data_IF_434392944037
#
_entry.id   IF_434392944037
#
_cell.length_a   1.000
_cell.length_b   1.000
_cell.length_c   1.000
_cell.angle_alpha   90.00
_cell.angle_beta   90.00
_cell.angle_gamma   90.00
#
_symmetry.space_group_name_H-M   'P 1'
#
loop_
_entity.id
_entity.type
_entity.pdbx_description
1 polymer ?
#
# COMPACT_ATOMS: atom_id res chain seq x y z
N UNK A 1 -44.54 -12.11 -59.72
CA UNK A 1 -44.06 -11.17 -60.99
C UNK A 1 -44.41 -9.99 -59.75
N UNK A 2 -43.66 -8.65 -59.77
CA UNK A 2 -43.70 -7.88 -58.90
C UNK A 2 -43.65 -7.83 -57.56
N UNK A 3 -42.51 -7.53 -56.80
CA UNK A 3 -42.30 -6.30 -56.61
C UNK A 3 -40.47 -5.67 -56.56
N UNK A 4 -40.57 -4.44 -57.40
CA UNK A 4 -39.25 -4.11 -57.09
C UNK A 4 -38.75 -3.42 -55.61
N UNK A 5 -38.01 -3.28 -55.36
CA UNK A 5 -37.11 -2.57 -54.41
C UNK A 5 -35.73 -2.18 -54.33
N UNK A 6 -35.52 -1.30 -55.42
CA UNK A 6 -34.49 -0.76 -55.68
C UNK A 6 -34.52 0.78 -55.36
N UNK A 7 -33.50 1.14 -54.51
CA UNK A 7 -33.64 2.67 -53.80
C UNK A 7 -33.31 2.64 -51.98
N UNK A 8 -32.28 2.41 -51.86
CA UNK A 8 -32.05 3.60 -51.07
C UNK A 8 -30.57 3.72 -50.75
N UNK A 9 -29.80 3.90 -51.31
CA UNK A 9 -27.24 4.30 -51.09
C UNK A 9 -27.52 5.85 -50.39
N UNK A 10 -28.31 5.71 -49.02
CA UNK A 10 -27.93 7.41 -48.36
C UNK A 10 -27.73 6.53 -47.22
N UNK A 11 -26.42 6.56 -46.81
CA UNK A 11 -26.31 6.58 -45.26
C UNK A 11 -25.01 5.61 -44.61
N UNK A 12 -23.87 5.69 -45.52
CA UNK A 12 -23.02 4.66 -45.15
C UNK A 12 -21.67 6.16 -45.26
N UNK A 13 -21.76 6.87 -45.10
CA UNK A 13 -21.20 8.54 -44.93
C UNK A 13 -21.00 8.86 -43.34
N UNK A 14 -22.03 8.58 -42.86
CA UNK A 14 -22.47 9.21 -41.39
C UNK A 14 -21.70 8.18 -40.53
N UNK A 15 -21.46 7.01 -40.60
CA UNK A 15 -21.24 5.61 -39.75
C UNK A 15 -19.51 5.94 -39.50
N UNK A 16 -18.76 6.03 -40.40
CA UNK A 16 -17.05 5.84 -40.44
C UNK A 16 -16.47 7.38 -39.83
N UNK A 17 -17.22 8.17 -39.85
CA UNK A 17 -17.05 9.60 -39.23
C UNK A 17 -17.51 9.39 -37.50
N UNK A 18 -18.37 8.64 -37.27
CA UNK A 18 -18.22 8.27 -36.19
C UNK A 18 -17.74 7.18 -34.99
N UNK A 19 -16.27 6.46 -35.86
CA UNK A 19 -15.65 5.56 -35.45
C UNK A 19 -14.54 5.88 -35.52
N UNK A 20 -14.51 7.18 -36.31
CA UNK A 20 -12.71 7.57 -35.39
C UNK A 20 -12.74 8.04 -34.91
N UNK A 21 -14.04 9.21 -33.79
CA UNK A 21 -14.34 9.99 -33.20
C UNK A 21 -14.13 9.39 -32.10
N UNK A 22 -14.54 7.81 -31.61
CA UNK A 22 -14.84 6.45 -30.48
C UNK A 22 -13.15 6.43 -30.61
N UNK A 23 -12.78 5.70 -31.42
CA UNK A 23 -11.17 5.53 -31.42
C UNK A 23 -10.28 6.48 -30.90
N UNK A 24 -10.36 7.70 -31.41
CA UNK A 24 -9.35 8.61 -31.13
C UNK A 24 -9.76 9.18 -29.40
N UNK A 25 -11.07 9.02 -29.15
CA UNK A 25 -11.07 9.43 -27.80
C UNK A 25 -10.88 8.06 -26.49
N UNK A 26 -10.87 6.86 -27.21
CA UNK A 26 -10.53 5.67 -26.35
C UNK A 26 -8.92 5.80 -26.13
N UNK A 27 -7.89 6.10 -26.78
CA UNK A 27 -6.55 6.22 -26.61
C UNK A 27 -6.28 7.05 -25.66
N UNK A 28 -7.02 8.04 -24.74
CA UNK A 28 -6.84 9.08 -24.06
C UNK A 28 -7.41 8.77 -22.69
N UNK A 29 -8.14 7.61 -22.85
CA UNK A 29 -8.94 6.53 -21.38
C UNK A 29 -7.49 5.75 -20.79
N UNK A 30 -6.48 5.46 -21.34
CA UNK A 30 -5.16 4.44 -21.12
C UNK A 30 -3.94 5.09 -21.01
N UNK A 31 -3.83 6.68 -20.95
CA UNK A 31 -2.89 6.96 -20.71
C UNK A 31 -2.93 7.03 -18.96
N UNK A 32 -2.55 6.18 -18.29
CA UNK A 32 -0.87 5.96 -18.10
C UNK A 32 -0.40 6.68 -17.78
N UNK A 33 -0.36 7.17 -16.49
CA UNK A 33 0.49 8.39 -16.06
C UNK A 33 0.58 8.47 -14.95
N UNK A 34 2.22 8.15 -15.03
CA UNK A 34 3.05 8.36 -13.75
C UNK A 34 2.46 7.76 -12.10
N UNK A 35 3.14 6.58 -11.75
CA UNK A 35 3.76 7.04 -9.83
C UNK A 35 4.79 7.65 -10.62
N UNK A 36 4.53 9.21 -10.26
CA UNK A 36 3.90 9.88 -9.11
C UNK A 36 3.90 9.87 -7.66
N UNK A 37 4.12 8.20 -7.38
CA UNK A 37 4.80 7.76 -6.50
C UNK A 37 4.56 8.10 -5.53
N UNK A 38 5.61 8.47 -4.17
CA UNK A 38 6.93 7.71 -4.21
C UNK A 38 7.74 8.48 -5.50
N UNK A 39 7.02 9.78 -5.87
CA UNK A 39 7.21 11.09 -5.72
C UNK A 39 6.30 12.38 -5.34
N UNK A 40 4.88 11.52 -4.65
CA UNK A 40 4.09 12.28 -3.59
C UNK A 40 4.07 11.97 -2.56
N UNK A 41 4.34 10.94 -2.47
CA UNK A 41 4.60 9.94 -0.35
C UNK A 41 5.37 11.43 0.21
N UNK A 42 5.70 12.25 -0.55
CA UNK A 42 7.22 12.75 -0.92
C UNK A 42 7.08 13.78 -1.97
N UNK A 43 6.19 14.48 -1.99
CA UNK A 43 5.83 15.43 -1.84
C UNK A 43 5.54 15.56 -0.71
N UNK A 44 4.60 15.36 -0.33
CA UNK A 44 3.78 15.22 1.38
C UNK A 44 4.98 14.57 2.01
N UNK A 45 4.38 14.85 4.08
CA UNK A 45 5.89 15.22 4.29
C UNK A 45 6.23 16.80 3.69
N UNK A 46 6.14 17.39 2.00
CA UNK A 46 6.56 17.69 1.72
C UNK A 46 6.74 19.70 2.24
N UNK A 47 6.73 19.65 3.56
CA UNK A 47 5.26 19.92 4.21
C UNK A 47 4.52 19.11 4.29
N UNK A 48 5.11 18.37 5.29
CA UNK A 48 5.67 18.13 6.92
C UNK A 48 5.74 19.94 7.12
N UNK A 49 4.91 21.02 7.07
CA UNK A 49 3.79 20.73 6.78
C UNK A 49 3.52 22.52 6.52
N UNK A 50 4.56 22.54 5.98
CA UNK A 50 5.26 23.68 5.42
C UNK A 50 5.67 24.86 6.11
N UNK A 51 5.79 24.39 7.39
CA UNK A 51 5.94 25.22 8.62
C UNK A 51 6.30 24.94 10.11
N UNK A 52 5.92 23.68 10.31
CA UNK A 52 6.29 23.03 11.36
C UNK A 52 5.18 24.21 12.54
N UNK A 53 4.00 24.56 11.68
CA UNK A 53 2.83 24.92 12.60
C UNK A 53 1.71 24.37 11.77
N UNK A 54 1.97 22.57 11.67
CA UNK A 54 0.93 22.18 10.60
C UNK A 54 -0.05 21.58 11.61
N UNK A 55 -1.55 21.29 10.92
CA UNK A 55 -2.71 20.53 12.04
C UNK A 55 -2.99 18.98 11.53
N UNK A 56 -2.57 18.27 10.52
CA UNK A 56 -1.88 16.47 10.96
C UNK A 56 -1.18 16.21 10.00
N UNK A 57 -0.40 14.94 10.45
CA UNK A 57 0.98 14.82 10.05
C UNK A 57 1.30 13.49 9.58
N UNK A 58 0.10 12.53 9.18
CA UNK A 58 0.50 11.10 8.28
C UNK A 58 -0.32 11.00 7.00
N UNK A 59 0.71 10.58 6.40
CA UNK A 59 -0.28 9.82 5.39
C UNK A 59 0.69 8.57 4.71
N UNK A 60 -0.42 7.78 4.02
CA UNK A 60 -0.45 6.24 3.82
C UNK A 60 0.21 6.34 1.81
N UNK A 61 0.91 5.69 1.76
CA UNK A 61 0.84 5.84 -0.05
C UNK A 61 1.33 4.19 -0.29
N UNK A 62 0.82 3.65 -1.08
CA UNK A 62 0.91 2.64 -1.81
C UNK A 62 1.15 2.61 -3.17
N UNK A 63 2.30 2.32 -2.66
CA UNK A 63 3.45 2.09 -4.63
C UNK A 63 2.47 1.15 -5.06
N UNK A 64 2.30 1.07 -6.60
CA UNK A 64 1.40 0.13 -7.29
C UNK A 64 2.41 -1.01 -8.05
N UNK A 65 3.84 0.11 -8.44
CA UNK A 65 4.80 -0.32 -8.81
C UNK A 65 5.77 -1.62 -8.20
N UNK A 66 6.01 -1.01 -7.13
CA UNK A 66 7.26 -1.73 -5.73
C UNK A 66 6.27 -2.91 -5.07
N UNK A 67 5.28 -3.04 -4.58
CA UNK A 67 5.13 -4.07 -3.98
C UNK A 67 4.95 -3.52 -2.46
N UNK A 68 5.30 -2.12 -2.30
CA UNK A 68 5.57 -1.20 -1.24
C UNK A 68 4.38 -0.73 -0.82
N UNK A 69 4.04 -1.11 0.53
CA UNK A 69 3.35 0.20 1.21
C UNK A 69 4.28 1.25 2.26
N UNK A 70 4.22 2.28 2.07
CA UNK A 70 4.72 3.28 2.48
C UNK A 70 4.03 4.49 3.22
N UNK A 71 4.26 4.47 4.87
CA UNK A 71 3.75 5.26 6.03
C UNK A 71 4.81 6.70 6.50
N UNK A 72 4.59 7.43 5.53
CA UNK A 72 4.91 8.99 5.95
C UNK A 72 4.34 9.70 6.99
N UNK A 73 5.12 10.68 8.03
CA UNK A 73 4.57 11.88 8.77
C UNK A 73 5.55 12.49 8.43
N UNK A 74 5.05 13.50 9.10
CA UNK A 74 5.92 15.06 9.98
C UNK A 74 5.90 15.08 11.39
N UNK A 75 6.64 15.17 12.12
CA UNK A 75 6.37 15.72 13.49
C UNK A 75 7.61 17.34 13.89
N UNK A 76 6.48 17.84 14.51
CA UNK A 76 7.81 19.30 15.12
C UNK A 76 7.26 19.18 16.66
N UNK A 77 8.45 19.51 17.60
CA UNK A 77 9.87 19.36 16.93
C UNK A 77 10.30 17.91 16.82
N UNK A 78 11.24 17.48 15.93
CA UNK A 78 11.69 16.67 15.10
C UNK A 78 12.52 15.60 16.59
N UNK A 79 11.13 14.47 16.10
CA UNK A 79 11.90 13.23 16.93
C UNK A 79 13.00 12.80 16.66
N UNK A 80 13.87 11.71 17.83
CA UNK A 80 15.17 11.07 17.39
C UNK A 80 15.25 10.40 16.14
N UNK A 81 13.95 10.05 15.78
CA UNK A 81 13.90 8.98 14.39
C UNK A 81 13.50 9.73 13.34
N UNK A 82 13.33 11.14 13.34
CA UNK A 82 13.22 11.58 11.94
C UNK A 82 14.43 12.75 11.48
N UNK A 83 14.11 12.92 10.79
CA UNK A 83 14.99 14.23 9.50
C UNK A 83 14.77 15.24 10.59
N UNK A 84 15.78 15.77 10.17
CA UNK A 84 16.30 17.39 10.47
C UNK A 84 14.54 18.46 10.51
N UNK A 85 13.87 18.02 9.25
CA UNK A 85 12.75 18.79 8.79
C UNK A 85 11.67 18.04 9.69
N UNK A 86 11.46 17.26 10.31
CA UNK A 86 10.64 16.56 11.02
C UNK A 86 10.22 15.48 10.21
N UNK A 87 10.61 14.95 9.07
CA UNK A 87 10.21 14.19 8.02
C UNK A 87 10.68 12.42 8.58
N UNK A 88 9.81 11.21 8.64
CA UNK A 88 10.26 10.04 8.67
C UNK A 88 9.04 9.14 7.72
N UNK A 89 9.93 7.95 7.45
CA UNK A 89 9.05 7.22 7.18
C UNK A 89 9.01 5.68 7.47
N UNK A 90 7.97 4.67 7.28
CA UNK A 90 8.00 3.19 7.64
C UNK A 90 7.90 2.74 5.95
N UNK A 91 8.70 1.52 5.58
CA UNK A 91 8.61 1.16 4.14
C UNK A 91 8.09 -0.62 4.64
N UNK A 92 6.74 -0.93 4.17
CA UNK A 92 6.88 -2.16 4.27
C UNK A 92 6.22 -3.15 2.76
N UNK A 93 7.25 -4.06 2.86
CA UNK A 93 7.41 -5.10 1.65
C UNK A 93 6.93 -6.20 2.52
N UNK A 94 5.79 -6.90 1.04
CA UNK A 94 5.20 -7.88 1.25
C UNK A 94 6.31 -9.12 0.64
N UNK A 95 6.14 -10.10 1.46
CA UNK A 95 6.57 -11.45 0.83
C UNK A 95 5.77 -12.32 1.52
N UNK A 96 5.32 -14.08 -0.02
CA UNK A 96 5.36 -15.24 0.82
C UNK A 96 5.50 -15.41 2.20
N UNK A 97 4.94 -15.83 2.56
CA UNK A 97 4.76 -16.11 4.23
C UNK A 97 5.35 -18.07 4.41
N UNK A 98 5.56 -18.49 5.28
CA UNK A 98 6.50 -19.76 5.37
C UNK A 98 4.68 -20.55 5.73
N UNK A 99 3.25 -19.96 5.60
CA UNK A 99 2.52 -20.87 6.01
C UNK A 99 1.95 -21.26 4.42
N UNK A 100 2.19 -20.94 3.11
CA UNK A 100 1.27 -21.30 1.91
C UNK A 100 1.88 -22.60 2.11
N UNK A 101 2.88 -23.57 2.51
CA UNK A 101 3.25 -24.79 2.63
C UNK A 101 2.98 -25.45 3.21
N UNK A 102 2.63 -25.20 5.11
CA UNK A 102 1.98 -25.65 5.91
C UNK A 102 1.27 -25.03 6.37
N UNK A 103 0.56 -25.66 7.13
CA UNK A 103 -1.13 -25.62 7.84
C UNK A 103 -0.62 -24.28 9.26
N UNK A 104 -0.18 -22.85 8.58
CA UNK A 104 -0.19 -21.81 9.53
C UNK A 104 -1.25 -20.83 9.11
N UNK A 105 -1.47 -19.75 9.59
CA UNK A 105 -2.60 -19.14 9.26
C UNK A 105 -1.15 -17.71 8.93
N UNK A 106 -0.76 -17.91 8.36
CA UNK A 106 0.65 -17.18 7.99
C UNK A 106 1.64 -17.29 6.27
N UNK A 107 0.41 -16.80 5.58
CA UNK A 107 0.57 -16.91 4.41
C UNK A 107 1.56 -15.57 3.40
N UNK A 108 1.62 -14.81 4.11
CA UNK A 108 2.34 -13.43 4.22
C UNK A 108 3.22 -13.11 5.04
N UNK A 109 4.49 -12.48 4.87
CA UNK A 109 4.76 -11.99 5.48
C UNK A 109 5.13 -10.44 4.99
N UNK A 110 4.85 -9.47 6.22
CA UNK A 110 5.25 -7.77 6.14
C UNK A 110 6.43 -7.63 6.58
N UNK A 111 7.39 -7.60 5.36
CA UNK A 111 9.03 -6.63 6.23
C UNK A 111 9.03 -5.28 6.01
N UNK A 112 8.48 -4.74 7.80
CA UNK A 112 8.13 -3.44 8.18
C UNK A 112 10.22 -2.89 8.65
N UNK A 113 9.97 -1.76 7.66
CA UNK A 113 11.68 -1.01 7.82
C UNK A 113 11.25 0.17 8.47
N UNK A 114 11.65 0.60 9.66
CA UNK A 114 11.42 1.97 10.37
C UNK A 114 12.91 2.33 11.18
N UNK A 115 12.54 4.06 11.05
CA UNK A 115 13.95 4.69 11.46
C UNK A 115 13.87 4.56 13.33
N UNK A 116 13.14 3.99 13.64
CA UNK A 116 12.50 4.05 15.23
C UNK A 116 12.90 2.46 15.59
N UNK A 117 12.76 2.29 16.90
CA UNK A 117 12.80 0.87 17.54
C UNK A 117 11.64 0.34 17.55
N UNK A 118 10.93 1.14 17.91
CA UNK A 118 9.58 0.66 18.22
C UNK A 118 8.54 0.99 17.48
N UNK A 119 7.20 0.14 16.74
CA UNK A 119 6.57 0.97 16.02
C UNK A 119 5.28 0.07 16.50
N UNK A 120 4.43 1.38 16.54
CA UNK A 120 2.79 0.60 16.84
C UNK A 120 2.11 0.27 14.91
N UNK A 121 2.06 -1.06 15.05
CA UNK A 121 1.32 -1.30 13.60
C UNK A 121 -0.66 -1.63 14.26
N UNK A 122 -1.31 -1.33 13.14
CA UNK A 122 -2.45 -1.65 13.29
C UNK A 122 -3.00 -1.90 12.03
N UNK A 123 -3.51 -3.60 12.13
CA UNK A 123 -4.21 -4.48 10.99
C UNK A 123 -5.52 -4.73 10.87
N UNK A 124 -6.34 -4.73 9.48
CA UNK A 124 -7.39 -5.01 9.75
C UNK A 124 -7.47 -5.96 8.39
N UNK A 125 -8.53 -6.90 9.36
CA UNK A 125 -9.16 -7.93 8.12
C UNK A 125 -10.50 -8.04 7.67
N UNK A 126 -10.26 -8.56 6.22
CA UNK A 126 -11.96 -8.02 5.38
C UNK A 126 -12.02 -9.44 4.71
N UNK A 127 -12.94 -10.17 5.34
CA UNK A 127 -13.54 -11.26 4.61
C UNK A 127 -14.91 -11.67 4.70
N UNK A 128 -15.11 -11.63 3.65
CA UNK A 128 -17.19 -11.71 3.67
C UNK A 128 -18.06 -11.00 4.20
N UNK A 129 -17.55 -9.50 4.22
CA UNK A 129 -18.18 -8.96 5.25
C UNK A 129 -17.81 -8.66 6.53
N UNK A 130 -17.19 -9.75 6.90
CA UNK A 130 -16.80 -9.23 8.56
C UNK A 130 -15.40 -8.45 8.43
N UNK A 131 -15.36 -7.02 9.62
CA UNK A 131 -14.46 -7.04 9.59
C UNK A 131 -14.17 -7.16 11.04
N UNK A 132 -13.18 -7.38 11.28
CA UNK A 132 -11.89 -7.74 12.44
C UNK A 132 -10.80 -6.98 12.35
N UNK A 133 -10.78 -5.61 13.22
CA UNK A 133 -9.86 -4.50 14.05
C UNK A 133 -9.10 -5.55 14.83
N UNK A 134 -7.95 -5.40 14.16
CA UNK A 134 -6.64 -5.85 15.22
C UNK A 134 -6.43 -4.22 16.67
N UNK A 135 -6.56 -4.73 17.42
CA UNK A 135 -6.16 -3.97 18.24
C UNK A 135 -4.58 -3.32 18.16
N UNK A 136 -3.87 -2.28 17.90
CA UNK A 136 -2.96 -1.35 17.65
C UNK A 136 -1.94 -1.92 18.86
N UNK A 137 -1.11 -2.58 18.32
CA UNK A 137 -0.13 -3.28 18.97
C UNK A 137 1.50 -2.82 19.13
N UNK A 138 2.59 -2.92 19.78
CA UNK A 138 3.60 -2.64 19.60
C UNK A 138 4.79 -3.60 19.34
N UNK A 139 5.59 -3.53 18.07
CA UNK A 139 6.76 -4.29 17.43
C UNK A 139 8.12 -3.92 17.40
N UNK A 140 8.63 -4.71 17.83
CA UNK A 140 10.66 -3.48 18.12
C UNK A 140 11.26 -4.21 17.06
N UNK A 141 12.21 -3.75 16.16
CA UNK A 141 13.09 -3.88 15.36
C UNK A 141 13.88 -4.69 15.72
N UNK A 142 13.89 -5.95 14.77
CA UNK A 142 14.74 -7.05 14.73
C UNK A 142 14.20 -7.92 15.49
N UNK A 143 12.58 -8.17 15.17
CA UNK A 143 11.71 -9.48 15.94
C UNK A 143 11.19 -9.66 14.71
N UNK A 144 10.12 -10.73 15.38
CA UNK A 144 9.42 -11.51 14.05
C UNK A 144 8.60 -11.48 15.07
N UNK A 145 7.44 -11.00 14.60
CA UNK A 145 5.80 -11.32 15.31
C UNK A 145 4.53 -11.88 14.38
N UNK A 146 3.57 -12.10 14.80
CA UNK A 146 2.11 -12.90 14.11
C UNK A 146 1.31 -12.05 14.96
N UNK A 147 -0.17 -13.03 14.07
CA UNK A 147 -1.27 -12.53 14.30
C UNK A 147 -1.89 -13.03 15.91
N UNK A 148 -1.22 -14.26 16.05
CA UNK A 148 -1.78 -14.61 17.53
C UNK A 148 -0.92 -14.07 18.61
N UNK A 149 0.24 -13.73 18.51
CA UNK A 149 0.79 -13.06 19.33
C UNK A 149 1.52 -11.68 19.16
N UNK A 150 0.92 -10.82 18.85
CA UNK A 150 1.16 -9.20 18.24
C UNK A 150 1.97 -8.50 19.21
N UNK A 151 3.26 -8.42 18.74
CA UNK A 151 4.25 -7.47 19.01
C UNK A 151 5.30 -8.76 20.42
N UNK A 152 5.13 -9.98 20.15
CA UNK A 152 5.74 -10.79 20.65
C UNK A 152 6.92 -11.53 19.67
N UNK A 153 7.69 -11.92 20.12
CA UNK A 153 8.77 -12.84 19.26
C UNK A 153 8.43 -14.10 18.86
N UNK A 154 8.10 -14.23 17.26
CA UNK A 154 7.27 -15.42 17.53
C UNK A 154 8.50 -16.65 17.18
N UNK A 155 7.99 -17.83 17.33
CA UNK A 155 8.90 -19.34 18.04
C UNK A 155 8.77 -20.11 17.21
N UNK A 156 7.97 -19.86 15.90
CA UNK A 156 7.37 -20.82 14.99
C UNK A 156 8.63 -21.37 13.73
N UNK A 157 8.50 -22.51 13.10
CA UNK A 157 9.58 -22.50 12.29
C UNK A 157 10.52 -21.61 11.63
N UNK A 158 11.56 -22.93 10.73
CA UNK A 158 12.60 -21.50 10.04
C UNK A 158 11.85 -20.44 8.91
N UNK A 159 12.48 -19.11 9.25
CA UNK A 159 12.04 -18.66 7.99
C UNK A 159 12.76 -18.45 7.19
N UNK A 160 12.59 -18.14 5.78
CA UNK A 160 13.30 -18.32 4.27
C UNK A 160 14.59 -16.75 5.05
N UNK A 161 14.00 -16.03 5.33
CA UNK A 161 14.91 -14.63 5.27
C UNK A 161 14.17 -14.09 6.80
N UNK A 162 15.23 -14.13 7.39
CA UNK A 162 15.33 -13.23 9.07
C UNK A 162 14.95 -11.53 8.53
N UNK A 163 14.52 -11.16 9.59
CA UNK A 163 14.42 -9.33 9.78
C UNK A 163 15.88 -8.70 9.43
N UNK A 164 16.58 -7.93 8.75
CA UNK A 164 17.23 -6.96 9.01
C UNK A 164 17.29 -6.07 10.33
N UNK A 165 18.64 -5.15 10.34
CA UNK A 165 18.39 -4.74 11.53
C UNK A 165 17.67 -3.81 11.72
N UNK A 166 16.73 -2.69 11.19
CA UNK A 166 15.55 -1.81 11.00
C UNK A 166 14.35 -2.48 10.96
N UNK A 167 14.29 -3.72 10.92
CA UNK A 167 13.11 -4.35 10.24
C UNK A 167 12.58 -5.09 11.24
N UNK A 168 10.72 -5.20 11.46
CA UNK A 168 9.45 -6.07 11.58
C UNK A 168 9.36 -7.26 10.67
N UNK A 169 9.54 -8.11 11.42
CA UNK A 169 8.42 -9.13 10.03
C UNK A 169 7.59 -9.38 10.48
N UNK A 170 6.23 -9.35 9.94
CA UNK A 170 5.06 -9.38 10.86
C UNK A 170 4.45 -10.59 9.93
N UNK A 171 4.08 -11.70 10.03
CA UNK A 171 3.43 -13.08 9.87
C UNK A 171 1.54 -12.55 9.97
N UNK A 172 1.24 -12.77 8.89
CA UNK A 172 -0.11 -12.79 8.51
C UNK A 172 -0.90 -14.16 7.52
N UNK A 173 -2.30 -13.90 7.44
CA UNK A 173 -3.06 -14.60 6.31
C UNK A 173 -3.16 -13.32 5.66
N UNK A 174 -3.79 -14.24 4.24
CA UNK A 174 -4.17 -12.93 3.05
C UNK A 174 -5.26 -12.54 2.82
N UNK A 175 -5.86 -12.53 4.03
CA UNK A 175 -7.27 -11.76 4.64
C UNK A 175 -7.18 -10.33 5.26
N UNK A 176 -5.77 -10.23 5.64
CA UNK A 176 -5.13 -8.93 6.16
C UNK A 176 -4.60 -7.98 5.91
N UNK A 177 -4.68 -6.81 6.37
CA UNK A 177 -3.85 -5.65 5.91
C UNK A 177 -3.25 -4.39 6.39
N UNK A 178 -2.15 -4.69 6.40
CA UNK A 178 -1.86 -3.50 7.31
C UNK A 178 -2.13 -2.07 6.85
N UNK A 179 -3.18 -1.49 8.04
CA UNK A 179 -3.48 0.19 8.02
C UNK A 179 -3.01 1.17 8.41
N UNK A 180 -2.32 0.95 9.51
CA UNK A 180 -1.27 1.71 10.19
C UNK A 180 0.13 1.35 10.54
N UNK A 181 1.46 1.80 10.20
CA UNK A 181 2.36 1.84 11.10
C UNK A 181 2.99 3.31 11.92
N UNK A 182 3.08 3.49 12.74
CA UNK A 182 3.48 4.63 13.47
C UNK A 182 4.57 4.74 14.32
N UNK A 183 6.02 5.02 14.22
CA UNK A 183 7.17 5.07 15.47
C UNK A 183 6.60 5.64 16.79
N UNK A 184 6.92 4.94 17.88
CA UNK A 184 6.74 5.31 18.93
C UNK A 184 8.05 5.44 20.10
N UNK A 185 8.13 6.51 20.89
CA UNK A 185 9.18 6.54 22.01
C UNK A 185 9.35 5.13 22.76
#
# INVERSE_FOLDING_TARGET
MKDNKMNRFIGASAAIALLLVVCVTSIAWFLGRSSSADVIAAKEVRACMTMHHLRMAKQTVSRPQSSELVFASCTWPPRAWAGQDGYSEIIVTTFDGPGRSEVSDADEADYIRAPCQRVELTYDFGSQGVYKFLHPFVATVGTVTSEDHPGQQWHGAKLTQYPGRNEIVYLRNDDEGLVSATCRA
#
